data_IF_721872048414
#
_entry.id   IF_721872048414
#
_cell.length_a   1.000
_cell.length_b   1.000
_cell.length_c   1.000
_cell.angle_alpha   90.00
_cell.angle_beta   90.00
_cell.angle_gamma   90.00
#
_symmetry.space_group_name_H-M   'P 1'
#
loop_
_entity.id
_entity.type
_entity.pdbx_description
1 polymer ?
#
# COMPACT_ATOMS: atom_id res chain seq x y z
N UNK A 1 26.34 12.61 12.31
CA UNK A 1 26.17 12.02 11.22
C UNK A 1 25.49 10.97 11.68
N UNK A 2 24.14 10.69 11.09
CA UNK A 2 22.66 10.09 11.19
C UNK A 2 23.57 8.43 10.74
N UNK A 3 23.88 7.75 11.29
CA UNK A 3 24.67 6.43 10.70
C UNK A 3 23.77 6.06 9.47
N UNK A 4 23.72 5.95 8.86
CA UNK A 4 22.70 4.49 7.55
C UNK A 4 22.80 3.37 8.55
N UNK A 5 21.65 2.64 8.73
CA UNK A 5 21.95 1.43 8.50
C UNK A 5 21.05 0.65 8.01
N UNK A 6 21.39 -0.69 7.70
CA UNK A 6 20.23 -1.47 6.60
C UNK A 6 19.62 -2.00 7.74
N UNK A 7 18.32 -2.22 7.50
CA UNK A 7 17.97 -2.79 8.55
C UNK A 7 16.93 -4.37 8.06
N UNK A 8 17.04 -5.32 8.24
CA UNK A 8 16.70 -6.60 7.39
C UNK A 8 14.89 -6.32 7.87
N UNK A 9 14.33 -6.98 6.38
CA UNK A 9 13.01 -7.28 6.77
C UNK A 9 12.65 -8.74 5.99
N UNK A 10 12.18 -8.96 8.20
CA UNK A 10 12.02 -10.14 8.48
C UNK A 10 11.25 -11.11 7.14
N UNK A 11 9.53 -10.22 7.59
CA UNK A 11 8.89 -11.29 6.81
C UNK A 11 9.00 -11.23 5.00
N UNK A 12 9.42 -9.74 4.27
CA UNK A 12 9.98 -10.78 3.36
C UNK A 12 10.70 -11.22 2.66
N UNK A 13 12.07 -11.04 3.83
CA UNK A 13 13.31 -12.35 3.40
C UNK A 13 12.55 -13.48 3.59
N UNK A 14 11.76 -14.05 4.49
CA UNK A 14 11.29 -14.99 4.83
C UNK A 14 10.20 -15.65 3.80
N UNK A 15 9.27 -14.44 3.25
CA UNK A 15 8.42 -15.26 2.32
C UNK A 15 9.09 -14.70 0.55
N UNK A 16 9.95 -14.61 0.15
CA UNK A 16 10.82 -14.02 -0.80
C UNK A 16 11.73 -15.34 -0.90
N UNK A 17 12.19 -15.90 0.20
CA UNK A 17 13.29 -16.95 0.20
C UNK A 17 14.39 -16.35 -0.07
N UNK A 18 14.91 -14.97 0.29
CA UNK A 18 15.95 -14.55 0.03
C UNK A 18 16.40 -13.19 1.11
N UNK A 19 17.79 -12.87 1.45
CA UNK A 19 18.25 -12.07 2.16
C UNK A 19 17.30 -10.34 1.76
N UNK A 20 16.58 -9.64 2.72
CA UNK A 20 16.25 -8.42 2.37
C UNK A 20 16.29 -7.20 3.15
N UNK A 21 17.46 -6.36 2.66
CA UNK A 21 17.30 -5.01 3.55
C UNK A 21 16.47 -3.89 3.61
N UNK A 22 16.31 -3.03 4.33
CA UNK A 22 15.81 -1.74 4.45
C UNK A 22 16.56 0.03 4.53
N UNK A 23 16.65 0.47 3.68
CA UNK A 23 17.64 1.50 3.88
C UNK A 23 16.91 2.87 3.95
N UNK A 24 15.94 3.92 4.93
CA UNK A 24 15.52 5.04 5.22
C UNK A 24 16.60 6.02 4.73
N UNK A 25 16.44 7.09 3.73
CA UNK A 25 17.58 7.66 3.87
C UNK A 25 17.18 9.14 3.20
N UNK A 26 17.47 10.35 3.37
CA UNK A 26 16.64 11.42 2.60
C UNK A 26 18.00 12.05 1.69
N UNK A 27 19.23 11.89 2.31
CA UNK A 27 20.25 12.46 1.66
C UNK A 27 21.66 11.53 1.86
N UNK A 28 22.19 11.68 0.68
CA UNK A 28 23.81 10.48 0.53
C UNK A 28 24.46 12.04 0.69
N UNK A 29 24.83 12.09 1.91
CA UNK A 29 26.67 12.89 1.93
C UNK A 29 27.70 12.38 1.70
N UNK A 30 28.10 11.16 1.76
CA UNK A 30 29.43 10.49 1.51
C UNK A 30 28.87 9.41 0.43
N UNK A 31 28.99 9.51 -0.53
CA UNK A 31 28.64 8.10 -1.61
C UNK A 31 29.28 6.84 -1.62
N UNK A 32 31.01 7.10 -1.08
CA UNK A 32 31.87 6.09 -0.61
C UNK A 32 31.68 5.02 0.18
N UNK A 33 31.28 5.78 0.93
CA UNK A 33 30.96 5.30 2.38
C UNK A 33 29.15 4.77 2.23
N UNK A 34 28.55 5.12 1.56
CA UNK A 34 27.25 4.62 1.11
C UNK A 34 27.22 3.10 0.32
N UNK A 35 28.18 3.31 -0.48
CA UNK A 35 28.83 2.65 -1.74
C UNK A 35 28.91 0.97 -0.90
N UNK A 36 29.82 1.43 0.30
CA UNK A 36 30.76 0.23 0.46
C UNK A 36 29.77 -0.20 2.09
N UNK A 37 28.68 0.94 2.48
CA UNK A 37 28.16 -0.46 3.65
C UNK A 37 27.00 -1.10 2.24
N UNK A 38 26.59 -1.03 1.16
CA UNK A 38 25.74 -1.68 0.23
C UNK A 38 26.83 -3.03 -0.01
N UNK A 39 28.09 -3.04 -0.38
CA UNK A 39 28.95 -3.64 -0.98
C UNK A 39 29.01 -4.94 0.29
N UNK A 40 29.36 -4.34 1.55
CA UNK A 40 29.57 -5.02 2.37
C UNK A 40 28.34 -5.94 2.88
N UNK A 41 27.51 -5.67 2.56
CA UNK A 41 26.03 -6.27 3.44
C UNK A 41 25.72 -7.63 2.91
N UNK A 42 25.47 -8.41 3.56
CA UNK A 42 25.13 -9.87 3.38
C UNK A 42 23.50 -9.90 2.54
N UNK A 43 22.62 -8.86 2.59
CA UNK A 43 21.72 -9.02 2.08
C UNK A 43 21.77 -8.78 0.41
N UNK A 44 21.43 -9.70 -0.25
CA UNK A 44 20.69 -9.84 -2.01
C UNK A 44 19.75 -8.80 -2.44
N UNK A 45 18.63 -8.45 -2.24
CA UNK A 45 18.10 -7.13 -2.40
C UNK A 45 18.05 -6.48 -0.97
N UNK A 46 18.21 -4.90 -2.02
CA UNK A 46 18.11 -3.82 -0.65
C UNK A 46 16.83 -2.63 -1.38
N UNK A 47 15.92 -2.72 -0.12
CA UNK A 47 15.01 -1.65 -0.74
C UNK A 47 15.73 0.17 0.06
N UNK A 48 15.50 0.61 -1.06
CA UNK A 48 15.85 2.08 -0.51
C UNK A 48 15.02 2.96 -0.60
N UNK A 49 14.41 3.76 0.85
CA UNK A 49 13.36 4.70 0.50
C UNK A 49 13.70 6.42 0.94
N UNK A 50 13.67 6.67 -0.04
CA UNK A 50 13.64 8.70 -0.22
C UNK A 50 12.75 9.59 -0.43
N UNK A 51 12.81 10.57 0.09
CA UNK A 51 12.19 11.32 -0.07
C UNK A 51 12.39 12.50 -0.99
N UNK A 52 14.36 12.08 -1.38
CA UNK A 52 14.27 12.74 -2.63
C UNK A 52 14.53 11.61 -3.91
N UNK A 53 14.38 12.07 -5.04
CA UNK A 53 15.14 11.36 -6.36
C UNK A 53 16.75 11.06 -5.82
N UNK A 54 17.35 10.16 -6.15
CA UNK A 54 18.54 8.98 -6.03
C UNK A 54 18.32 8.92 -7.22
N UNK A 55 17.98 8.78 -8.31
CA UNK A 55 18.29 8.00 -9.44
C UNK A 55 19.52 8.39 -10.37
N UNK A 56 20.25 9.69 -10.40
CA UNK A 56 21.66 10.12 -9.96
C UNK A 56 22.76 9.26 -9.69
N UNK A 57 22.25 9.43 -8.70
CA UNK A 57 23.50 8.86 -7.51
C UNK A 57 23.41 7.16 -7.51
N UNK A 58 22.00 6.98 -7.53
CA UNK A 58 22.34 5.16 -7.74
C UNK A 58 22.60 4.57 -8.96
N UNK A 59 22.41 5.86 -10.08
CA UNK A 59 22.50 5.00 -11.45
C UNK A 59 20.88 3.94 -11.42
N UNK A 60 20.11 3.93 -11.29
CA UNK A 60 18.81 3.32 -11.17
C UNK A 60 17.86 4.39 -11.18
N UNK A 61 16.46 3.80 -11.70
CA UNK A 61 15.36 4.80 -11.61
C UNK A 61 14.35 4.27 -10.50
N UNK A 62 13.50 4.89 -10.17
CA UNK A 62 12.54 4.66 -8.45
C UNK A 62 11.83 3.39 -9.25
N UNK A 63 11.77 2.04 -8.72
CA UNK A 63 10.69 0.97 -8.90
C UNK A 63 9.51 1.71 -8.55
N UNK A 64 9.30 2.26 -7.66
CA UNK A 64 8.09 2.98 -7.14
C UNK A 64 7.83 4.69 -7.06
N UNK A 65 7.22 5.55 -7.29
CA UNK A 65 6.92 6.54 -5.95
C UNK A 65 5.94 6.35 -5.49
N UNK A 66 6.17 6.34 -4.00
CA UNK A 66 4.49 6.37 -3.21
C UNK A 66 4.40 7.28 -3.10
N UNK A 67 3.24 7.64 -3.43
CA UNK A 67 2.20 8.60 -2.85
C UNK A 67 1.56 8.36 -1.60
N UNK A 68 1.37 9.33 -0.80
CA UNK A 68 0.61 9.23 0.25
C UNK A 68 -0.22 10.19 0.38
N UNK A 69 -1.61 10.06 0.67
CA UNK A 69 -3.02 10.52 0.90
C UNK A 69 -3.95 11.13 1.78
N UNK A 70 -3.87 11.95 2.50
CA UNK A 70 -4.31 11.89 3.71
C UNK A 70 -6.01 13.04 3.84
N UNK A 71 -6.93 12.74 4.38
CA UNK A 71 -7.81 13.56 4.57
C UNK A 71 -8.77 13.93 6.57
N UNK A 72 -9.44 14.88 6.83
CA UNK A 72 -9.53 14.57 8.08
C UNK A 72 -11.30 13.47 7.74
N UNK A 73 -11.75 12.80 8.44
CA UNK A 73 -13.15 11.74 8.39
C UNK A 73 -14.21 12.85 8.56
N UNK A 74 -15.30 12.69 7.80
CA UNK A 74 -16.38 13.62 7.76
C UNK A 74 -17.60 12.60 7.81
N UNK A 75 -18.68 13.16 7.97
CA UNK A 75 -20.06 12.13 8.26
C UNK A 75 -20.16 12.01 6.73
N UNK A 76 -21.25 10.85 6.58
CA UNK A 76 -22.04 10.76 5.86
C UNK A 76 -23.18 9.58 6.32
N UNK A 77 -23.62 9.56 5.17
CA UNK A 77 -25.21 8.73 5.26
C UNK A 77 -24.55 7.13 4.87
N UNK A 78 -25.17 6.30 5.75
CA UNK A 78 -24.70 4.58 5.76
C UNK A 78 -25.47 4.08 4.35
N UNK A 79 -24.53 3.82 3.92
CA UNK A 79 -25.31 2.65 1.99
C UNK A 79 -25.90 1.45 2.38
N UNK A 80 -26.81 1.34 2.52
CA UNK A 80 -27.53 -0.46 2.53
C UNK A 80 -26.82 -1.14 1.69
N UNK A 81 -25.75 -1.03 0.58
CA UNK A 81 -25.06 -1.84 -0.53
C UNK A 81 -23.75 -1.81 0.31
N UNK A 82 -22.97 -1.15 1.12
CA UNK A 82 -21.87 -1.24 2.06
C UNK A 82 -22.49 -2.38 3.28
N UNK A 83 -21.68 -3.23 3.27
CA UNK A 83 -21.10 -4.13 4.53
C UNK A 83 -20.12 -4.64 4.73
N UNK A 84 -19.58 -4.57 6.24
CA UNK A 84 -18.90 -5.11 7.25
C UNK A 84 -19.10 -6.51 6.69
N UNK A 85 -17.53 -7.48 6.79
CA UNK A 85 -17.69 -8.76 6.39
C UNK A 85 -16.59 -9.16 7.25
N UNK A 86 -17.34 -10.61 7.66
CA UNK A 86 -16.34 -11.35 8.45
C UNK A 86 -17.15 -12.60 7.92
N UNK A 87 -15.78 -13.26 6.56
CA UNK A 87 -15.96 -14.22 5.78
C UNK A 87 -14.62 -15.04 5.28
N UNK A 88 -14.99 -16.44 4.49
CA UNK A 88 -13.69 -16.37 4.48
C UNK A 88 -13.49 -16.09 3.01
N UNK A 89 -11.65 -16.10 2.50
CA UNK A 89 -11.42 -15.11 1.52
C UNK A 89 -12.57 -16.66 0.39
N UNK A 90 -12.85 -15.70 -0.86
CA UNK A 90 -13.31 -16.50 -1.88
C UNK A 90 -12.31 -15.53 -3.21
N UNK A 91 -13.27 -16.30 -4.16
CA UNK A 91 -12.24 -15.55 -5.41
C UNK A 91 -12.95 -14.17 -6.16
N UNK A 92 -13.62 -13.71 -5.90
CA UNK A 92 -14.37 -12.18 -6.04
C UNK A 92 -13.08 -11.50 -5.05
N UNK A 93 -13.31 -11.43 -3.55
CA UNK A 93 -12.56 -10.83 -2.84
C UNK A 93 -10.51 -11.17 -3.21
N UNK A 94 -10.17 -12.17 -3.12
CA UNK A 94 -8.77 -12.21 -3.93
C UNK A 94 -8.98 -11.65 -5.48
N UNK A 95 -9.70 -11.36 -6.50
CA UNK A 95 -9.20 -10.88 -7.37
C UNK A 95 -9.43 -9.11 -7.33
N UNK A 96 -10.01 -8.76 -6.28
CA UNK A 96 -10.05 -7.46 -6.19
C UNK A 96 -8.76 -7.21 -5.52
N UNK A 97 -8.36 -7.76 -4.64
CA UNK A 97 -6.98 -7.73 -3.76
C UNK A 97 -5.80 -7.86 -4.61
N UNK A 98 -5.64 -8.45 -5.94
CA UNK A 98 -4.50 -8.71 -6.94
C UNK A 98 -5.10 -7.15 -7.57
N UNK A 99 -5.64 -6.97 -7.94
CA UNK A 99 -6.47 -5.69 -8.70
C UNK A 99 -6.24 -4.29 -7.89
N UNK A 100 -6.25 -4.04 -6.53
CA UNK A 100 -5.34 -3.01 -5.90
C UNK A 100 -4.01 -3.09 -5.93
N UNK A 101 -3.35 -4.32 -5.63
CA UNK A 101 -2.03 -4.17 -6.23
C UNK A 101 -1.49 -3.80 -7.26
N UNK A 102 -1.89 -4.03 -8.36
CA UNK A 102 -1.36 -3.65 -9.87
C UNK A 102 -0.58 -2.77 -10.18
N UNK A 103 -0.32 -1.75 -9.57
CA UNK A 103 0.75 -1.11 -10.09
C UNK A 103 1.81 -1.48 -8.64
N UNK A 104 1.67 -1.94 -7.68
CA UNK A 104 2.80 -2.15 -6.93
C UNK A 104 4.42 -2.33 -7.08
N UNK A 105 5.15 -1.93 -6.67
CA UNK A 105 6.76 -2.53 -6.46
C UNK A 105 6.73 -4.07 -6.76
N UNK A 106 6.11 -4.73 -6.20
CA UNK A 106 6.12 -6.11 -6.14
C UNK A 106 5.51 -6.97 -7.49
N UNK A 107 5.08 -6.01 -8.38
CA UNK A 107 4.21 -6.98 -9.51
C UNK A 107 5.15 -6.49 -10.31
N UNK A 108 5.89 -5.22 -10.17
CA UNK A 108 6.97 -4.03 -11.27
C UNK A 108 8.13 -5.07 -11.18
N UNK A 109 8.68 -5.28 -10.18
CA UNK A 109 9.80 -5.80 -10.01
C UNK A 109 9.75 -7.84 -10.57
N UNK A 110 10.20 -7.83 -11.68
CA UNK A 110 10.74 -9.01 -12.73
C UNK A 110 10.86 -10.19 -11.41
N UNK A 111 11.97 -10.05 -10.44
CA UNK A 111 12.14 -11.38 -9.36
C UNK A 111 11.22 -11.11 -8.42
N UNK A 112 10.16 -10.44 -7.93
CA UNK A 112 9.33 -10.16 -6.50
C UNK A 112 8.30 -10.76 -7.41
N UNK A 113 7.79 -10.47 -8.42
CA UNK A 113 6.27 -10.78 -9.62
C UNK A 113 6.05 -12.06 -9.30
N UNK A 114 6.82 -12.99 -9.47
CA UNK A 114 6.46 -14.44 -9.08
C UNK A 114 5.50 -14.59 -8.10
N UNK A 115 5.62 -14.02 -7.13
CA UNK A 115 4.99 -14.20 -5.68
C UNK A 115 3.80 -13.32 -5.66
N UNK A 116 3.68 -12.41 -6.18
CA UNK A 116 3.05 -10.91 -6.39
C UNK A 116 1.36 -11.61 -5.91
N UNK A 117 0.94 -12.57 -6.95
CA UNK A 117 -0.41 -13.00 -6.69
C UNK A 117 -0.75 -13.65 -5.07
N UNK A 118 0.31 -14.54 -4.81
CA UNK A 118 0.38 -15.40 -3.10
C UNK A 118 0.51 -14.38 -2.06
N UNK A 119 1.24 -12.92 -2.49
CA UNK A 119 1.33 -12.32 -1.73
C UNK A 119 -0.05 -11.58 -1.46
N UNK A 120 -0.80 -10.95 -2.18
CA UNK A 120 -2.10 -10.50 -1.95
C UNK A 120 -2.87 -11.29 -1.48
N UNK A 121 -3.17 -12.99 -1.88
CA UNK A 121 -4.13 -14.10 -1.56
C UNK A 121 -3.65 -13.93 0.06
N UNK A 122 -2.64 -13.95 0.50
CA UNK A 122 -2.16 -13.95 2.20
C UNK A 122 -2.73 -12.76 3.11
N UNK A 123 -2.47 -11.48 2.03
CA UNK A 123 -2.56 -9.94 2.87
C UNK A 123 -4.21 -9.78 2.75
N UNK A 124 -4.92 -10.29 2.21
CA UNK A 124 -7.00 -10.36 1.55
C UNK A 124 -6.70 -11.29 2.54
N UNK A 125 -6.52 -12.42 3.03
CA UNK A 125 -6.83 -13.82 3.84
C UNK A 125 -6.73 -12.80 5.73
N UNK A 126 -5.15 -12.59 5.69
CA UNK A 126 -5.26 -11.88 7.02
C UNK A 126 -5.57 -10.65 7.00
N UNK A 127 -6.26 -10.05 6.13
CA UNK A 127 -7.47 -8.86 6.60
C UNK A 127 -8.52 -9.24 6.49
N UNK A 128 -9.02 -10.83 6.49
CA UNK A 128 -9.90 -10.89 6.90
C UNK A 128 -10.40 -11.39 7.99
N UNK A 129 -8.99 -11.96 8.58
CA UNK A 129 -8.59 -12.57 9.77
C UNK A 129 -8.61 -11.50 10.85
N UNK A 130 -8.32 -10.18 10.71
CA UNK A 130 -8.19 -9.10 11.37
C UNK A 130 -6.78 -9.26 11.88
N UNK A 131 -5.66 -9.90 11.48
CA UNK A 131 -4.34 -9.88 11.15
C UNK A 131 -3.74 -8.36 11.01
N UNK A 132 -4.33 -8.01 9.79
CA UNK A 132 -3.66 -7.11 8.65
C UNK A 132 -4.31 -5.43 8.86
N UNK A 133 -5.97 -5.97 8.85
CA UNK A 133 -7.30 -4.96 9.05
C UNK A 133 -7.86 -5.03 10.22
N UNK A 134 -8.36 -4.33 10.95
CA UNK A 134 -9.37 -3.76 12.02
C UNK A 134 -10.30 -4.12 11.05
N UNK A 135 -10.99 -3.48 9.67
CA UNK A 135 -12.19 -3.81 9.10
C UNK A 135 -12.23 -3.80 7.93
N UNK A 136 -12.93 -4.79 7.26
CA UNK A 136 -13.45 -5.10 5.74
C UNK A 136 -14.70 -4.51 5.39
N UNK A 137 -14.83 -3.66 4.65
CA UNK A 137 -16.12 -3.13 4.08
C UNK A 137 -16.26 -3.91 2.45
N UNK A 138 -17.50 -4.43 2.02
CA UNK A 138 -17.74 -4.14 0.60
C UNK A 138 -18.90 -3.72 0.06
N UNK A 139 -18.76 -3.03 -0.90
CA UNK A 139 -19.40 -3.00 -2.09
C UNK A 139 -20.65 -4.13 -2.15
N UNK A 140 -22.11 -4.45 -1.63
CA UNK A 140 -22.37 -5.71 -2.44
C UNK A 140 -23.90 -4.91 -3.38
N UNK A 141 -24.11 -5.58 -4.43
CA UNK A 141 -25.37 -5.53 -5.07
C UNK A 141 -26.32 -7.36 -5.28
N UNK A 142 -27.10 -7.16 -4.55
CA UNK A 142 -27.83 -8.95 -4.39
C UNK A 142 -26.50 -9.57 -3.86
N UNK A 143 -26.34 -10.55 -4.43
CA UNK A 143 -24.98 -11.68 -3.95
C UNK A 143 -24.10 -11.29 -4.55
N UNK A 144 -23.41 -9.86 -5.36
CA UNK A 144 -22.14 -9.78 -6.01
C UNK A 144 -21.33 -8.41 -5.13
N UNK A 145 -20.20 -9.29 -5.01
CA UNK A 145 -18.97 -8.10 -4.34
C UNK A 145 -19.23 -7.53 -5.58
N UNK A 146 -18.81 -6.01 -5.65
CA UNK A 146 -18.51 -5.17 -6.94
C UNK A 146 -17.27 -4.05 -6.43
N UNK A 147 -16.86 -4.19 -5.33
CA UNK A 147 -15.44 -3.29 -4.34
C UNK A 147 -15.60 -3.76 -2.95
N UNK A 148 -14.53 -3.48 -2.51
CA UNK A 148 -13.78 -3.80 -1.55
C UNK A 148 -12.71 -2.46 -0.77
N UNK A 149 -12.80 -2.63 0.82
CA UNK A 149 -11.37 -1.83 1.21
C UNK A 149 -11.54 -2.51 2.72
N UNK A 150 -10.07 -2.38 2.57
CA UNK A 150 -9.72 -2.77 4.08
C UNK A 150 -9.10 -1.44 4.97
N UNK A 151 -9.11 -1.49 6.17
CA UNK A 151 -8.52 -0.41 6.92
C UNK A 151 -8.13 -0.48 8.09
N UNK A 152 -7.27 -0.34 8.64
CA UNK A 152 -6.52 -0.43 10.03
C UNK A 152 -6.43 0.84 10.80
N UNK A 153 -6.57 0.55 12.45
CA UNK A 153 -6.62 1.61 12.93
C UNK A 153 -5.23 1.83 13.65
N UNK A 154 -4.38 2.79 13.69
CA UNK A 154 -2.68 3.37 13.99
C UNK A 154 -2.88 4.18 15.13
N UNK A 155 -2.49 4.31 16.20
CA UNK A 155 -2.58 5.37 17.09
C UNK A 155 -3.59 5.97 17.01
N UNK A 156 -3.80 7.99 16.23
CA UNK A 156 -4.86 8.25 16.18
C UNK A 156 -5.65 8.51 14.95
N UNK A 157 -5.37 7.69 13.97
CA UNK A 157 -5.46 7.70 12.76
C UNK A 157 -6.10 6.37 11.58
N UNK A 158 -6.76 6.73 10.86
CA UNK A 158 -7.21 5.12 10.18
C UNK A 158 -6.25 4.82 8.99
N UNK A 159 -5.98 4.14 8.53
CA UNK A 159 -4.94 3.61 7.69
C UNK A 159 -5.61 2.30 6.29
N UNK A 160 -6.16 3.11 4.95
CA UNK A 160 -6.71 2.37 4.30
C UNK A 160 -4.96 1.29 3.55
N UNK A 161 -5.52 0.12 3.94
CA UNK A 161 -4.34 -0.64 3.37
C UNK A 161 -4.87 -1.36 2.08
N UNK A 162 -6.01 -1.92 1.36
CA UNK A 162 -6.56 -2.19 0.23
C UNK A 162 -7.95 -1.62 -0.41
N UNK A 163 -7.51 -0.99 -1.38
CA UNK A 163 -9.01 -0.41 -2.05
C UNK A 163 -9.47 -0.83 -3.56
N UNK A 164 -9.93 -1.30 -3.54
CA UNK A 164 -10.58 -2.19 -4.97
C UNK A 164 -12.26 -1.93 -5.70
N UNK A 165 -12.13 -1.31 -6.81
CA UNK A 165 -13.99 -1.61 -7.66
C UNK A 165 -13.71 -2.36 -8.67
N UNK A 166 -14.69 -3.71 -9.02
CA UNK A 166 -14.82 -4.36 -10.04
C UNK A 166 -14.82 -3.56 -11.16
N UNK A 167 -14.14 -3.83 -12.40
CA UNK A 167 -13.99 -2.95 -13.51
C UNK A 167 -14.97 -2.72 -13.91
N UNK A 168 -16.39 -3.79 -14.14
CA UNK A 168 -17.71 -3.23 -14.80
C UNK A 168 -18.36 -2.54 -13.26
N UNK A 169 -18.13 -2.35 -12.63
CA UNK A 169 -18.55 -1.40 -11.63
C UNK A 169 -17.79 -0.35 -11.23
N UNK A 170 -16.66 0.13 -12.13
CA UNK A 170 -15.58 1.40 -11.77
C UNK A 170 -16.86 2.92 -12.29
N UNK A 171 -16.62 3.84 -12.27
CA UNK A 171 -17.25 4.89 -12.34
C UNK A 171 -19.25 5.52 -11.96
N UNK A 172 -18.93 4.33 -11.36
CA UNK A 172 -20.70 4.31 -10.28
C UNK A 172 -20.60 4.40 -9.34
N UNK A 173 -19.80 5.51 -8.62
CA UNK A 173 -19.66 5.84 -7.40
C UNK A 173 -19.52 4.85 -6.35
N UNK A 174 -18.85 3.43 -6.66
CA UNK A 174 -18.84 2.29 -5.71
C UNK A 174 -17.33 2.72 -4.79
N UNK A 175 -16.61 3.19 -5.01
CA UNK A 175 -15.25 3.26 -4.82
C UNK A 175 -15.38 4.66 -3.76
N UNK A 176 -16.09 5.53 -4.31
CA UNK A 176 -16.27 7.17 -3.07
C UNK A 176 -17.58 6.50 -1.79
N UNK A 177 -18.44 5.34 -2.14
CA UNK A 177 -19.37 5.09 -1.12
C UNK A 177 -18.34 4.25 0.09
N UNK A 178 -16.95 3.06 -0.39
CA UNK A 178 -16.20 2.68 0.32
C UNK A 178 -15.34 3.44 1.36
N UNK A 179 -14.99 4.85 0.39
CA UNK A 179 -13.96 5.97 1.52
C UNK A 179 -15.11 6.72 2.64
N UNK A 180 -16.60 6.61 1.94
CA UNK A 180 -17.37 7.59 2.98
C UNK A 180 -17.74 5.93 4.14
N UNK A 181 -17.53 4.87 3.93
CA UNK A 181 -17.53 4.03 5.28
C UNK A 181 -16.51 4.13 5.80
N UNK A 182 -15.30 3.90 5.20
CA UNK A 182 -14.29 3.90 6.10
C UNK A 182 -14.12 5.87 7.08
N UNK A 183 -14.70 7.01 6.17
CA UNK A 183 -14.78 8.03 6.86
C UNK A 183 -15.45 8.14 7.95
N UNK A 184 -17.03 7.07 7.81
CA UNK A 184 -17.75 6.88 8.81
C UNK A 184 -16.97 5.93 10.30
N UNK A 185 -16.47 5.09 10.13
CA UNK A 185 -16.05 4.23 11.13
C UNK A 185 -14.94 5.00 11.79
N UNK A 186 -13.82 5.77 10.93
CA UNK A 186 -13.04 6.61 11.69
C UNK A 186 -13.82 7.29 12.41
N UNK A 187 -14.58 8.16 12.95
CA UNK A 187 -15.12 9.11 13.56
C UNK A 187 -16.07 8.41 14.39
N UNK A 188 -16.68 7.25 14.40
CA UNK A 188 -16.56 5.98 15.43
C UNK A 188 -15.68 5.62 16.42
N UNK A 189 -14.69 5.71 16.10
CA UNK A 189 -12.99 4.87 16.64
C UNK A 189 -12.41 6.89 16.94
N UNK A 190 -12.58 7.46 16.85
CA UNK A 190 -12.34 9.15 16.89
C UNK A 190 -10.85 9.17 16.64
N UNK A 191 -10.60 8.74 15.64
CA UNK A 191 -9.66 9.27 14.61
C UNK A 191 -9.63 10.35 13.73
N UNK A 192 -8.91 11.09 14.00
CA UNK A 192 -8.38 12.14 13.10
C UNK A 192 -8.26 12.23 12.08
N UNK A 193 -7.71 11.73 11.25
CA UNK A 193 -7.05 11.33 9.84
C UNK A 193 -6.91 10.10 9.63
N UNK A 194 -7.50 10.01 7.92
CA UNK A 194 -7.44 9.12 6.81
C UNK A 194 -6.17 9.47 5.97
N UNK A 195 -5.51 8.15 6.20
CA UNK A 195 -4.44 8.06 5.07
C UNK A 195 -4.55 6.56 4.25
N UNK A 196 -4.01 6.79 3.08
CA UNK A 196 -4.01 5.69 2.25
C UNK A 196 -2.58 6.15 1.03
N UNK A 197 -1.92 4.98 0.47
CA UNK A 197 -1.08 5.27 -0.08
C UNK A 197 -1.51 4.53 -1.67
N UNK A 198 -0.89 5.36 -2.55
CA UNK A 198 -0.64 4.64 -4.05
C UNK A 198 0.60 5.15 -4.94
N UNK A 199 0.91 4.28 -6.19
CA UNK A 199 1.68 4.62 -6.45
C UNK A 199 1.45 6.14 -7.57
N UNK A 200 2.34 6.80 -8.01
CA UNK A 200 2.52 8.29 -8.76
C UNK A 200 2.07 7.66 -10.08
N UNK A 201 2.22 6.40 -10.64
CA UNK A 201 1.73 5.47 -11.98
C UNK A 201 0.65 5.32 -12.11
N UNK A 202 -0.15 5.08 -11.01
CA UNK A 202 -1.55 4.84 -10.75
C UNK A 202 -2.53 6.16 -10.88
N UNK A 203 -2.59 6.96 -11.52
CA UNK A 203 -3.18 7.84 -12.40
C UNK A 203 -4.46 7.87 -11.55
N UNK A 204 -5.43 6.99 -12.38
CA UNK A 204 -6.52 6.77 -11.70
C UNK A 204 -6.92 6.77 -10.55
N UNK A 205 -5.90 5.90 -9.35
CA UNK A 205 -6.18 6.30 -8.05
C UNK A 205 -5.80 7.85 -7.43
N UNK A 206 -4.65 7.92 -8.13
CA UNK A 206 -4.73 9.78 -7.77
C UNK A 206 -5.49 10.62 -7.93
N UNK A 207 -5.63 10.71 -8.69
CA UNK A 207 -7.25 11.95 -9.24
C UNK A 207 -9.06 11.11 -8.62
N UNK A 208 -8.96 9.90 -8.13
CA UNK A 208 -10.14 9.28 -7.39
C UNK A 208 -9.54 9.95 -5.82
N UNK A 209 -8.75 9.37 -5.17
CA UNK A 209 -8.16 10.21 -3.88
C UNK A 209 -8.39 11.96 -4.00
N UNK A 210 -7.93 12.42 -4.83
CA UNK A 210 -8.31 13.83 -4.96
C UNK A 210 -9.96 14.61 -4.70
N UNK A 211 -10.88 13.60 -6.04
CA UNK A 211 -11.64 13.79 -6.31
C UNK A 211 -12.46 13.37 -4.76
N UNK A 212 -12.12 12.31 -4.29
CA UNK A 212 -12.75 12.35 -2.56
C UNK A 212 -12.27 13.38 -1.32
N UNK A 213 -11.66 14.52 -1.97
CA UNK A 213 -10.86 15.46 -1.09
C UNK A 213 -9.72 14.59 -0.26
N UNK A 214 -8.77 14.10 -0.37
CA UNK A 214 -7.90 13.78 0.11
C UNK A 214 -6.76 14.60 -0.43
N UNK A 215 -5.31 15.24 0.53
CA UNK A 215 -4.61 15.79 -0.25
C UNK A 215 -3.44 14.97 -0.12
N UNK A 216 -2.47 15.46 -0.84
CA UNK A 216 -1.23 14.51 -0.76
C UNK A 216 -0.48 15.45 0.28
N UNK A 217 0.10 13.83 1.19
CA UNK A 217 0.82 14.49 2.28
C UNK A 217 1.97 13.96 2.67
N UNK A 218 2.50 13.13 1.63
CA UNK A 218 3.96 12.63 1.48
C UNK A 218 3.96 11.99 0.34
N UNK A 219 5.77 12.24 -0.44
CA UNK A 219 5.98 11.32 -1.66
C UNK A 219 7.67 10.59 -0.95
N UNK A 220 7.73 9.60 -1.30
CA UNK A 220 8.45 8.89 -1.53
C UNK A 220 8.85 7.87 -2.82
N UNK A 221 10.57 8.23 -2.70
CA UNK A 221 11.22 7.22 -4.50
C UNK A 221 11.64 5.87 -3.39
N UNK A 222 11.44 5.07 -3.89
CA UNK A 222 11.63 3.33 -3.82
C UNK A 222 12.72 2.83 -4.88
N UNK A 223 13.87 2.43 -4.13
CA UNK A 223 14.15 2.00 -5.47
C UNK A 223 14.81 0.17 -5.01
N UNK A 224 15.05 -0.78 -6.10
CA UNK A 224 14.86 -1.88 -5.44
C UNK A 224 16.62 -1.87 -6.12
N UNK A 225 17.74 -2.26 -4.97
CA UNK A 225 19.07 -2.44 -5.51
C UNK A 225 19.30 -3.95 -5.43
N UNK A 226 19.44 -4.44 -6.19
CA UNK A 226 19.69 -6.14 -6.16
C UNK A 226 21.50 -6.36 -6.65
N UNK A 227 21.94 -6.76 -5.43
CA UNK A 227 22.93 -7.24 -5.87
C UNK A 227 23.61 -8.64 -6.84
N UNK A 228 24.36 -8.13 -7.38
CA UNK A 228 25.12 -9.55 -8.65
C UNK A 228 25.44 -10.52 -7.99
#
# INVERSE_FOLDING_TARGET
MNDIKIQKLIWDSTFFGFEIGKIEVNNIEDNKSFKNLIEKSSFQMIQIFSKNDLSKLLGLNPIDIKLTYSKKPSKFNNYNNIKSIDCDLDHTLYSLARQAGKFSRYNRDFKLKMKFELMYKIWMKKSLERDLADEVFVHQNGNTINGMVTVNKSFNYAKIGLIAVDENSQSKGVGSQLIHSVENWALVQNLENIFVCTQKENSVACQFYEKNKFNLSDTIYIYHLWKK
#
